data_IF_732914518957
#
_entry.id   IF_732914518957
#
_cell.length_a   1.000
_cell.length_b   1.000
_cell.length_c   1.000
_cell.angle_alpha   90.00
_cell.angle_beta   90.00
_cell.angle_gamma   90.00
#
_symmetry.space_group_name_H-M   'P 1'
#
loop_
_entity.id
_entity.type
_entity.pdbx_description
1 polymer ?
#
# COMPACT_ATOMS: atom_id res chain seq x y z
N UNK A 1 -6.43 -44.27 -36.74
CA UNK A 1 -5.69 -43.48 -35.85
C UNK A 1 -5.01 -44.62 -35.05
N UNK A 2 -4.67 -45.51 -35.24
CA UNK A 2 -3.97 -46.82 -34.57
C UNK A 2 -2.76 -46.79 -35.22
N UNK A 3 -1.55 -46.24 -35.95
CA UNK A 3 -0.58 -46.53 -36.70
C UNK A 3 0.59 -45.81 -35.79
N UNK A 4 0.31 -44.91 -35.35
CA UNK A 4 1.00 -43.80 -34.86
C UNK A 4 1.81 -44.29 -33.28
N UNK A 5 1.79 -45.70 -33.14
CA UNK A 5 2.26 -46.32 -31.93
C UNK A 5 3.30 -47.51 -32.01
N UNK A 6 3.20 -48.03 -33.35
CA UNK A 6 3.87 -48.52 -33.97
C UNK A 6 6.03 -48.24 -33.85
N UNK A 7 5.89 -46.99 -34.03
CA UNK A 7 7.46 -46.73 -34.24
C UNK A 7 8.00 -45.67 -32.97
N UNK A 8 8.61 -46.01 -32.82
CA UNK A 8 9.84 -45.20 -31.87
C UNK A 8 9.41 -43.84 -31.81
N UNK A 9 9.52 -43.47 -32.97
CA UNK A 9 9.14 -41.61 -33.43
C UNK A 9 7.97 -41.19 -32.68
N UNK A 10 6.97 -42.13 -33.08
CA UNK A 10 5.39 -42.15 -33.09
C UNK A 10 5.24 -41.79 -30.89
N UNK A 11 5.99 -42.76 -30.52
CA UNK A 11 6.02 -42.79 -28.84
C UNK A 11 6.74 -41.52 -28.68
N UNK A 12 7.86 -41.54 -28.65
CA UNK A 12 8.84 -39.89 -28.32
C UNK A 12 8.15 -38.91 -28.70
N UNK A 13 7.63 -38.23 -30.06
CA UNK A 13 6.52 -36.95 -30.19
C UNK A 13 5.48 -37.35 -29.05
N UNK A 14 4.78 -38.58 -28.87
CA UNK A 14 3.83 -38.69 -27.68
C UNK A 14 4.36 -37.61 -26.37
N UNK A 15 5.25 -38.45 -26.08
CA UNK A 15 5.78 -38.24 -24.76
C UNK A 15 6.44 -36.64 -24.53
N UNK A 16 6.66 -36.03 -25.50
CA UNK A 16 7.43 -34.28 -26.13
C UNK A 16 6.28 -34.31 -25.94
N UNK A 17 4.70 -34.18 -26.83
CA UNK A 17 3.90 -33.30 -26.40
C UNK A 17 3.38 -33.00 -24.70
N UNK A 18 3.58 -34.91 -23.99
CA UNK A 18 2.75 -34.81 -22.75
C UNK A 18 3.44 -33.94 -22.20
N UNK A 19 5.25 -33.98 -22.21
CA UNK A 19 6.11 -33.22 -21.38
C UNK A 19 5.49 -31.40 -21.37
N UNK A 20 5.40 -31.33 -22.93
CA UNK A 20 5.41 -29.78 -22.79
C UNK A 20 3.85 -29.41 -21.98
N UNK A 21 2.81 -30.16 -22.54
CA UNK A 21 1.56 -30.44 -21.97
C UNK A 21 1.72 -29.66 -20.37
N UNK A 22 2.49 -30.70 -19.56
CA UNK A 22 2.65 -30.68 -18.51
C UNK A 22 3.57 -29.09 -17.54
N UNK A 23 4.89 -29.28 -18.86
CA UNK A 23 5.22 -27.92 -18.81
C UNK A 23 4.45 -26.27 -18.76
N UNK A 24 3.24 -26.33 -19.45
CA UNK A 24 2.58 -25.54 -19.84
C UNK A 24 1.81 -25.25 -19.17
N UNK A 25 0.70 -26.58 -18.39
CA UNK A 25 -0.15 -26.33 -17.22
C UNK A 25 0.99 -25.84 -15.75
N UNK A 26 1.90 -26.60 -15.76
CA UNK A 26 2.76 -26.02 -14.51
C UNK A 26 3.32 -24.48 -14.80
N UNK A 27 3.51 -23.96 -15.80
CA UNK A 27 3.45 -22.47 -15.73
C UNK A 27 2.55 -21.33 -15.60
N UNK A 28 1.88 -22.28 -15.93
CA UNK A 28 -0.31 -21.15 -15.80
C UNK A 28 -0.10 -21.38 -14.29
N UNK A 29 0.01 -22.61 -13.75
CA UNK A 29 -0.21 -22.31 -12.23
C UNK A 29 0.75 -21.75 -11.13
N UNK A 30 1.61 -21.57 -11.89
CA UNK A 30 2.96 -20.80 -11.18
C UNK A 30 2.39 -19.52 -11.23
N UNK A 31 2.06 -18.70 -12.75
CA UNK A 31 1.72 -17.68 -12.51
C UNK A 31 0.41 -16.82 -12.58
N UNK A 32 -0.60 -17.79 -11.99
CA UNK A 32 -1.72 -17.83 -11.00
C UNK A 32 -1.80 -17.71 -9.55
N UNK A 33 -0.85 -18.78 -9.01
CA UNK A 33 -0.35 -18.54 -7.60
C UNK A 33 0.35 -17.18 -7.34
N UNK A 34 1.14 -16.48 -8.36
CA UNK A 34 1.89 -15.37 -8.21
C UNK A 34 0.88 -14.59 -8.38
N UNK A 35 0.31 -14.22 -9.24
CA UNK A 35 -1.31 -13.31 -9.31
C UNK A 35 -2.03 -13.13 -7.66
N UNK A 36 -2.66 -14.44 -7.50
CA UNK A 36 -3.31 -14.84 -6.44
C UNK A 36 -2.51 -14.02 -5.17
N UNK A 37 -1.11 -14.21 -5.04
CA UNK A 37 -0.58 -13.79 -4.11
C UNK A 37 -0.03 -12.41 -4.35
N UNK A 38 0.41 -11.71 -5.45
CA UNK A 38 0.43 -10.56 -5.15
C UNK A 38 -0.82 -9.29 -5.05
N UNK A 39 -1.83 -10.55 -5.15
CA UNK A 39 -3.21 -9.71 -4.89
C UNK A 39 -4.07 -9.76 -3.28
N UNK A 40 -3.43 -10.87 -2.99
CA UNK A 40 -3.49 -11.06 -1.60
C UNK A 40 -2.88 -9.84 -0.70
N UNK A 41 -1.66 -9.70 -1.00
CA UNK A 41 -0.20 -9.25 -0.59
C UNK A 41 -1.03 -7.06 -1.23
N UNK A 42 -1.55 -6.83 -2.17
CA UNK A 42 -2.43 -5.76 -2.50
C UNK A 42 -3.14 -5.62 -1.48
N UNK A 43 -3.96 -6.58 -1.25
CA UNK A 43 -5.52 -6.16 -0.50
C UNK A 43 -4.76 -6.20 0.89
N UNK A 44 -3.80 -6.87 1.46
CA UNK A 44 -3.21 -6.31 2.81
C UNK A 44 -2.70 -5.15 3.24
N UNK A 45 -1.98 -4.15 2.17
CA UNK A 45 -1.56 -3.24 2.16
C UNK A 45 -2.78 -2.52 2.25
N UNK A 46 -3.92 -2.38 1.66
CA UNK A 46 -4.98 -1.26 1.26
C UNK A 46 -5.70 -1.30 2.80
N UNK A 47 -5.77 -2.29 3.29
CA UNK A 47 -6.42 -2.43 4.65
C UNK A 47 -5.65 -2.02 5.51
N UNK A 48 -4.53 -1.82 5.46
CA UNK A 48 -3.56 -1.27 6.50
C UNK A 48 -3.51 0.23 6.53
N UNK A 49 -3.96 -0.02 5.13
CA UNK A 49 -3.77 2.30 4.56
C UNK A 49 -5.33 2.80 5.43
N UNK A 50 -6.26 1.64 4.76
CA UNK A 50 -7.12 1.95 5.38
C UNK A 50 -7.47 2.26 7.03
N UNK A 51 -7.02 1.28 7.79
CA UNK A 51 -6.97 1.42 9.37
C UNK A 51 -5.86 2.58 9.52
N UNK A 52 -4.85 2.90 9.01
CA UNK A 52 -3.85 4.71 8.45
C UNK A 52 -5.02 5.68 9.17
N UNK A 53 -5.89 5.55 7.90
CA UNK A 53 -6.45 7.01 7.61
C UNK A 53 -7.70 6.87 8.96
N UNK A 54 -8.18 5.74 9.47
CA UNK A 54 -9.61 5.86 10.39
C UNK A 54 -8.59 6.14 11.59
N UNK A 55 -7.12 5.97 12.31
CA UNK A 55 -6.54 6.71 13.23
C UNK A 55 -6.19 7.75 13.03
N UNK A 56 -5.76 8.76 11.70
CA UNK A 56 -5.76 9.72 11.63
C UNK A 56 -6.32 10.37 11.86
N UNK A 57 -7.77 10.11 11.37
CA UNK A 57 -9.55 10.89 11.32
C UNK A 57 -9.65 10.68 12.81
N UNK A 58 -9.76 9.51 13.93
CA UNK A 58 -10.02 9.53 14.82
C UNK A 58 -8.99 10.36 16.15
N UNK A 59 -8.02 10.97 15.66
CA UNK A 59 -6.98 11.49 16.43
C UNK A 59 -7.53 12.75 16.02
N UNK A 60 -7.11 13.02 15.11
CA UNK A 60 -8.13 14.58 14.64
C UNK A 60 -9.35 14.95 14.80
N UNK A 61 -10.37 14.05 15.07
CA UNK A 61 -11.79 14.29 16.21
C UNK A 61 -11.52 14.36 17.37
N UNK A 62 -10.70 13.39 17.79
CA UNK A 62 -10.08 14.01 19.63
C UNK A 62 -9.43 15.31 19.53
N UNK A 63 -8.41 15.69 18.78
CA UNK A 63 -7.99 17.06 18.62
C UNK A 63 -8.99 18.06 18.75
N UNK A 64 -10.04 17.85 17.65
CA UNK A 64 -10.96 19.19 17.53
C UNK A 64 -11.97 19.31 18.57
N UNK A 65 -12.14 17.70 19.29
CA UNK A 65 -13.25 18.28 20.45
C UNK A 65 -12.57 19.28 21.45
N UNK A 66 -11.70 19.39 21.77
CA UNK A 66 -10.85 20.55 22.40
C UNK A 66 -11.19 21.44 22.44
N UNK A 67 -11.32 21.99 21.42
CA UNK A 67 -11.83 23.53 20.45
C UNK A 67 -13.24 24.21 21.25
N UNK A 68 -12.92 24.90 22.09
CA UNK A 68 -14.01 25.50 22.78
C UNK A 68 -14.86 26.42 22.18
N UNK A 69 -14.65 27.33 21.55
CA UNK A 69 -14.93 29.05 20.74
C UNK A 69 -14.53 29.07 18.96
N UNK A 70 -13.82 28.58 18.19
CA UNK A 70 -13.30 28.67 16.97
C UNK A 70 -12.25 27.67 16.64
N UNK A 71 -12.14 26.93 15.49
CA UNK A 71 -11.53 26.97 14.34
C UNK A 71 -9.94 27.22 14.36
N UNK A 72 -8.77 27.68 15.03
CA UNK A 72 -7.74 28.64 14.72
C UNK A 72 -7.72 28.48 13.21
N UNK A 73 -7.15 29.75 12.89
CA UNK A 73 -6.42 29.98 11.01
C UNK A 73 -5.94 28.98 10.42
N UNK A 74 -5.89 28.54 9.05
CA UNK A 74 -5.09 27.57 8.77
C UNK A 74 -3.75 27.96 8.42
N UNK A 75 -3.59 29.25 8.22
CA UNK A 75 -2.25 29.65 8.16
C UNK A 75 -0.91 30.01 9.43
N UNK A 76 -1.94 29.40 10.44
CA UNK A 76 -1.27 29.68 11.80
C UNK A 76 -0.01 28.54 12.07
N UNK A 77 1.41 28.83 11.93
CA UNK A 77 2.27 27.58 12.30
C UNK A 77 1.91 26.75 13.67
N UNK A 78 1.62 27.38 14.68
CA UNK A 78 1.22 26.55 15.91
C UNK A 78 0.16 25.71 15.10
N UNK A 79 -1.16 25.46 14.86
CA UNK A 79 -2.41 24.89 14.04
C UNK A 79 -1.53 23.98 13.25
N UNK A 80 -0.01 24.05 12.36
CA UNK A 80 0.54 23.25 11.13
C UNK A 80 1.39 22.01 12.19
N UNK A 81 2.04 22.73 13.13
CA UNK A 81 2.60 22.04 14.75
C UNK A 81 1.78 21.03 14.54
N UNK A 82 0.66 21.67 15.69
CA UNK A 82 -0.36 20.68 16.62
C UNK A 82 -0.79 19.39 15.50
N UNK A 83 -1.39 19.66 14.25
CA UNK A 83 -1.55 18.70 13.42
C UNK A 83 -0.81 17.54 13.05
N UNK A 84 0.52 18.32 12.60
CA UNK A 84 1.82 17.28 12.71
C UNK A 84 1.66 16.70 13.70
N UNK A 85 1.67 16.84 15.08
CA UNK A 85 2.16 15.53 15.90
C UNK A 85 0.67 15.19 16.08
N UNK A 86 -0.36 15.42 15.98
CA UNK A 86 -2.08 14.57 16.00
C UNK A 86 -1.43 13.28 14.84
N UNK A 87 -1.07 14.11 13.37
CA UNK A 87 -0.42 12.41 12.57
C UNK A 87 0.68 11.95 13.04
N UNK A 88 1.95 12.43 13.65
CA UNK A 88 2.69 11.67 14.06
C UNK A 88 2.44 10.22 15.28
N UNK A 89 1.38 10.70 15.85
CA UNK A 89 1.07 10.31 17.09
C UNK A 89 0.50 8.83 16.41
N UNK A 90 -1.00 9.16 15.36
CA UNK A 90 -2.15 8.28 14.51
C UNK A 90 -0.97 7.16 14.32
N UNK A 91 0.02 7.57 13.37
CA UNK A 91 1.36 6.48 12.75
C UNK A 91 2.19 6.20 13.57
N UNK A 92 2.49 6.64 14.44
CA UNK A 92 3.39 5.82 15.20
C UNK A 92 3.42 4.58 15.40
N UNK A 93 2.47 3.56 15.82
CA UNK A 93 2.61 2.06 15.76
C UNK A 93 2.28 1.46 14.08
N UNK A 94 2.52 2.14 13.50
CA UNK A 94 2.28 1.97 11.88
C UNK A 94 3.42 1.75 10.94
N UNK A 95 4.49 1.09 10.91
CA UNK A 95 5.62 1.49 10.40
C UNK A 95 5.55 1.17 8.74
N UNK A 96 6.13 1.91 7.99
CA UNK A 96 6.24 2.57 6.28
C UNK A 96 5.17 3.00 6.13
N UNK A 97 4.19 3.64 6.67
CA UNK A 97 2.29 4.60 6.33
C UNK A 97 2.66 5.77 6.44
N UNK A 98 2.96 6.22 5.32
CA UNK A 98 3.00 7.90 5.06
C UNK A 98 1.60 8.28 5.31
N UNK A 99 1.29 9.60 6.08
CA UNK A 99 0.33 9.99 6.16
C UNK A 99 0.06 11.69 6.63
N UNK A 100 -0.78 11.83 6.10
CA UNK A 100 -1.13 13.11 6.13
C UNK A 100 -2.50 13.76 6.50
N UNK A 101 -2.82 15.54 6.97
CA UNK A 101 -3.91 16.56 6.80
C UNK A 101 -3.70 17.05 5.82
N UNK A 102 -4.84 17.35 4.54
CA UNK A 102 -4.48 18.02 3.51
C UNK A 102 -6.08 18.92 3.41
N UNK A 103 -6.29 20.26 2.71
CA UNK A 103 -7.13 21.04 2.79
C UNK A 103 -6.86 21.38 1.46
N UNK A 104 -8.10 21.63 0.66
CA UNK A 104 -8.53 22.37 -1.18
C UNK A 104 -7.78 23.65 -1.14
N UNK A 105 -7.61 24.75 0.43
CA UNK A 105 -7.36 25.85 -0.43
C UNK A 105 -5.94 26.33 0.40
N UNK A 106 -5.45 25.08 1.02
CA UNK A 106 -4.32 25.63 2.12
C UNK A 106 -3.25 24.66 1.85
N UNK A 107 -3.62 23.51 1.04
CA UNK A 107 -2.41 22.64 0.36
C UNK A 107 -2.52 21.24 2.08
N UNK A 108 -1.46 20.94 1.85
CA UNK A 108 -0.71 20.17 2.93
C UNK A 108 -0.83 20.71 4.15
N UNK A 109 -1.31 20.33 5.34
CA UNK A 109 -1.70 21.15 6.58
C UNK A 109 -0.32 20.12 7.57
N UNK A 110 -0.21 18.84 7.58
CA UNK A 110 0.34 17.91 8.34
C UNK A 110 0.34 16.77 7.45
N UNK A 111 2.27 16.30 7.42
CA UNK A 111 2.53 15.26 6.90
C UNK A 111 3.61 14.43 7.67
N UNK A 112 3.36 13.24 7.78
CA UNK A 112 4.60 12.52 8.42
C UNK A 112 4.58 11.00 8.27
N UNK A 113 5.89 10.60 8.13
CA UNK A 113 6.34 9.39 7.85
C UNK A 113 6.73 8.97 8.77
N UNK A 114 6.21 8.56 10.07
CA UNK A 114 6.23 7.87 11.49
C UNK A 114 8.06 7.19 11.33
N UNK A 115 8.23 6.38 10.19
CA UNK A 115 9.75 5.84 10.33
C UNK A 115 10.11 6.06 8.97
N UNK A 116 10.77 7.13 9.22
CA UNK A 116 11.89 7.83 8.14
C UNK A 116 13.39 6.72 8.57
N UNK A 117 14.22 5.91 8.07
CA UNK A 117 14.95 5.93 8.43
C UNK A 117 16.30 6.66 8.09
N UNK A 118 16.41 7.75 7.53
CA UNK A 118 17.06 9.00 8.34
C UNK A 118 17.51 9.48 9.47
N UNK A 119 18.34 10.15 9.84
CA UNK A 119 18.27 10.44 11.23
C UNK A 119 17.83 11.70 11.63
N UNK A 120 16.66 12.23 10.92
CA UNK A 120 15.43 13.24 11.90
C UNK A 120 14.40 13.16 10.94
N UNK A 121 13.24 13.43 11.41
CA UNK A 121 11.76 13.45 10.86
C UNK A 121 11.95 14.13 9.48
N UNK A 122 10.80 13.50 8.81
CA UNK A 122 10.35 13.43 7.35
C UNK A 122 9.40 14.11 7.22
N UNK A 123 9.43 16.23 6.85
CA UNK A 123 8.35 17.15 7.23
C UNK A 123 7.96 17.60 5.52
N UNK A 124 8.65 17.43 5.03
CA UNK A 124 8.29 17.55 3.26
C UNK A 124 7.20 17.01 2.77
N UNK A 125 6.66 17.48 2.08
CA UNK A 125 5.72 16.83 1.43
C UNK A 125 6.78 16.65 -0.35
N UNK A 126 6.41 14.93 -0.63
CA UNK A 126 6.71 15.17 -2.02
C UNK A 126 6.79 16.38 -3.26
N UNK A 127 7.50 16.26 -4.06
CA UNK A 127 7.76 17.60 -5.23
C UNK A 127 6.72 16.96 -6.34
N UNK A 128 6.27 15.57 -6.28
CA UNK A 128 5.05 15.35 -7.13
C UNK A 128 3.39 15.59 -6.49
N UNK A 129 3.53 16.05 -5.39
CA UNK A 129 2.19 16.82 -4.74
C UNK A 129 2.03 17.90 -4.68
N UNK A 130 2.92 18.54 -4.71
CA UNK A 130 3.15 20.44 -4.44
C UNK A 130 2.65 20.62 -5.63
#
# INVERSE_FOLDING_TARGET
MTSQFRSLRGRLVVLLLLLVTAAVAAGILMVELFRQSAAAQAGRAEAEIGRACDAITDAYRFYRAGWETAMPRLDNEGLRRDLTAVVQTALRDRPGIEGGIWQTEAGSLAYAFPTYEGGGPKIDVPQAEL
#
